data_IF_813385705756
#
_entry.id   IF_813385705756
#
_cell.length_a   1.000
_cell.length_b   1.000
_cell.length_c   1.000
_cell.angle_alpha   90.00
_cell.angle_beta   90.00
_cell.angle_gamma   90.00
#
_symmetry.space_group_name_H-M   'P 1'
#
loop_
_entity.id
_entity.type
_entity.pdbx_description
1 polymer ?
#
# COMPACT_ATOMS: atom_id res chain seq x y z
N UNK A 1 -4.61 11.94 8.13
CA UNK A 1 -3.92 11.96 10.05
C UNK A 1 -5.23 10.97 10.60
N UNK A 2 -4.53 9.72 11.18
CA UNK A 2 -5.10 8.94 12.12
C UNK A 2 -4.81 8.96 13.29
N UNK A 3 -5.42 8.52 14.05
CA UNK A 3 -5.54 8.76 15.99
C UNK A 3 -6.17 7.11 16.08
N UNK A 4 -4.72 6.25 16.14
CA UNK A 4 -4.62 4.94 16.79
C UNK A 4 -5.42 4.21 15.38
N UNK A 5 -6.74 4.02 14.71
CA UNK A 5 -7.61 3.71 13.94
C UNK A 5 -8.60 4.19 13.33
N UNK A 6 -8.76 5.10 14.12
CA UNK A 6 -9.73 6.24 13.89
C UNK A 6 -9.17 7.24 12.74
N UNK A 7 -9.97 7.50 11.09
CA UNK A 7 -9.70 8.67 10.91
C UNK A 7 -10.22 10.23 11.03
N UNK A 8 -9.20 10.82 11.32
CA UNK A 8 -9.49 12.33 11.98
C UNK A 8 -9.42 13.18 10.78
N UNK A 9 -8.58 13.00 9.94
CA UNK A 9 -8.86 13.95 8.19
C UNK A 9 -7.97 12.71 6.91
N UNK A 10 -8.83 12.75 6.03
CA UNK A 10 -7.88 12.20 4.42
C UNK A 10 -8.02 13.39 3.75
N UNK A 11 -7.68 13.63 2.55
CA UNK A 11 -7.56 14.39 1.41
C UNK A 11 -6.92 13.57 0.45
N UNK A 12 -7.78 13.87 -0.89
CA UNK A 12 -7.67 12.97 -1.65
C UNK A 12 -7.88 13.92 -3.07
N UNK A 13 -6.82 13.71 -3.97
CA UNK A 13 -6.75 14.31 -5.50
C UNK A 13 -6.31 13.91 -6.47
N UNK A 14 -7.29 13.66 -7.58
CA UNK A 14 -6.91 13.08 -8.62
C UNK A 14 -7.51 13.92 -9.74
N UNK A 15 -6.53 14.70 -10.17
CA UNK A 15 -7.08 15.90 -11.12
C UNK A 15 -5.37 16.71 -11.78
N UNK A 16 -4.38 15.37 -12.09
CA UNK A 16 -3.73 15.58 -12.63
C UNK A 16 -2.19 17.09 -12.18
N UNK A 17 -2.58 17.27 -11.28
CA UNK A 17 -1.81 18.18 -11.06
C UNK A 17 -0.45 17.53 -9.86
N UNK A 18 0.68 18.37 -10.30
CA UNK A 18 1.82 18.00 -9.73
C UNK A 18 2.62 17.72 -8.39
N UNK A 19 2.72 16.76 -7.91
CA UNK A 19 2.62 16.07 -6.80
C UNK A 19 3.37 16.84 -5.35
N UNK A 20 4.97 17.69 -6.18
CA UNK A 20 5.61 18.46 -5.62
C UNK A 20 5.11 19.14 -4.83
N UNK A 21 3.81 20.40 -6.05
CA UNK A 21 3.00 21.60 -5.36
C UNK A 21 2.09 21.52 -4.44
N UNK A 22 1.46 20.27 -4.51
CA UNK A 22 0.27 19.83 -4.08
C UNK A 22 0.44 18.95 -2.48
N UNK A 23 1.27 18.44 -2.54
CA UNK A 23 1.22 17.63 -1.21
C UNK A 23 1.64 18.13 0.18
N UNK A 24 2.68 19.11 0.23
CA UNK A 24 3.12 19.73 1.22
C UNK A 24 1.52 20.69 2.12
N UNK A 25 1.00 21.45 1.38
CA UNK A 25 0.21 21.95 1.10
C UNK A 25 -0.76 21.70 1.74
N UNK A 26 -1.54 20.41 1.43
CA UNK A 26 -2.61 19.26 1.82
C UNK A 26 -2.13 19.06 3.22
N UNK A 27 -1.29 18.51 3.38
CA UNK A 27 -0.63 17.79 5.10
C UNK A 27 -0.88 19.28 5.80
N UNK A 28 -0.10 20.62 5.05
CA UNK A 28 -0.43 21.55 6.13
C UNK A 28 -1.69 21.92 6.25
N UNK A 29 -2.59 21.85 5.55
CA UNK A 29 -4.11 22.28 5.79
C UNK A 29 -4.57 21.42 6.36
N UNK A 30 -4.43 19.72 6.55
CA UNK A 30 -5.15 19.01 7.37
C UNK A 30 -4.68 19.96 8.64
N UNK A 31 -3.29 19.31 8.79
CA UNK A 31 -2.99 19.43 10.58
C UNK A 31 -3.25 20.27 10.83
N UNK A 32 -3.51 21.56 10.34
CA UNK A 32 -3.70 23.21 10.58
C UNK A 32 -5.63 23.28 11.51
N UNK A 33 -6.32 22.06 10.16
CA UNK A 33 -7.49 22.44 10.45
C UNK A 33 -8.19 21.49 11.54
N UNK A 34 -6.92 20.42 12.25
CA UNK A 34 -7.18 19.53 13.49
C UNK A 34 -6.54 20.12 14.57
N UNK A 35 -5.78 21.28 14.51
CA UNK A 35 -5.40 21.88 15.38
C UNK A 35 -3.94 21.18 16.12
N UNK A 36 -3.23 20.37 15.06
CA UNK A 36 -2.32 19.38 15.51
C UNK A 36 -0.78 19.77 14.69
N UNK A 37 0.68 19.96 15.38
CA UNK A 37 1.65 20.32 14.96
C UNK A 37 2.11 19.20 14.36
N UNK A 38 3.07 19.19 13.73
CA UNK A 38 4.22 18.16 12.97
C UNK A 38 4.62 17.63 13.54
N UNK A 39 5.17 18.04 14.49
CA UNK A 39 6.28 17.58 16.18
C UNK A 39 5.07 16.56 16.95
N UNK A 40 3.94 16.65 16.79
CA UNK A 40 2.86 15.78 17.52
C UNK A 40 2.62 14.57 16.56
N UNK A 41 2.53 14.73 15.63
CA UNK A 41 2.87 13.25 14.62
C UNK A 41 3.63 11.71 15.44
N UNK A 42 3.09 10.96 16.14
CA UNK A 42 4.16 9.96 16.27
C UNK A 42 4.95 9.07 15.24
N UNK A 43 3.77 8.64 14.02
CA UNK A 43 4.66 7.63 13.01
C UNK A 43 4.32 8.61 11.26
N UNK A 44 5.02 8.81 10.67
CA UNK A 44 5.10 8.69 9.37
C UNK A 44 4.69 7.48 8.93
N UNK A 45 3.86 7.35 7.66
CA UNK A 45 3.81 6.44 6.43
C UNK A 45 3.33 6.80 4.77
N UNK A 46 3.78 6.43 4.25
CA UNK A 46 3.91 6.59 3.09
C UNK A 46 4.14 5.05 1.72
N UNK A 47 3.66 5.36 0.71
CA UNK A 47 4.03 4.55 -0.21
C UNK A 47 5.48 4.37 -0.76
N UNK A 48 6.04 3.66 -0.67
CA UNK A 48 7.59 3.52 -1.25
C UNK A 48 7.14 3.13 -2.94
N UNK A 49 6.80 2.43 -3.01
CA UNK A 49 6.24 1.95 -4.30
C UNK A 49 5.54 0.21 -4.01
N UNK A 50 5.07 -0.26 -5.34
CA UNK A 50 5.52 0.04 -6.37
C UNK A 50 4.67 1.33 -7.26
N UNK A 51 4.81 1.74 -8.04
CA UNK A 51 4.49 3.18 -8.87
C UNK A 51 5.00 4.17 -9.56
N UNK A 52 4.34 5.41 -9.98
CA UNK A 52 5.47 6.41 -10.79
C UNK A 52 6.53 6.90 -10.43
N UNK A 53 7.60 6.59 -10.88
CA UNK A 53 9.16 6.27 -10.97
C UNK A 53 9.17 8.22 -9.83
N UNK A 54 8.63 9.08 -10.66
CA UNK A 54 9.08 10.40 -9.99
C UNK A 54 7.93 10.36 -8.73
N UNK A 55 6.73 10.50 -8.41
CA UNK A 55 5.55 10.05 -7.60
C UNK A 55 6.35 9.25 -6.51
N UNK A 56 6.76 8.58 -6.53
CA UNK A 56 7.33 7.49 -5.23
C UNK A 56 8.90 8.38 -4.80
N UNK A 57 9.89 8.96 -5.43
CA UNK A 57 10.76 9.83 -5.06
C UNK A 57 10.37 11.51 -4.11
N UNK A 58 8.83 11.63 -4.81
CA UNK A 58 8.67 13.39 -4.32
C UNK A 58 7.89 12.92 -2.73
N UNK A 59 7.35 11.57 -2.89
CA UNK A 59 7.07 11.17 -1.35
C UNK A 59 7.81 10.60 -0.08
N UNK A 60 8.70 9.93 -0.87
CA UNK A 60 9.96 9.19 -0.31
C UNK A 60 10.78 11.01 0.61
N UNK A 61 11.22 11.25 -0.37
CA UNK A 61 11.68 12.85 -0.09
C UNK A 61 11.14 13.47 0.98
N UNK A 62 9.94 13.75 1.18
CA UNK A 62 9.17 14.69 1.89
C UNK A 62 8.78 14.34 2.91
N UNK A 63 8.21 12.68 3.13
CA UNK A 63 8.39 11.71 4.82
C UNK A 63 9.53 11.95 4.93
N UNK A 64 10.77 11.13 4.44
CA UNK A 64 12.17 11.61 5.07
C UNK A 64 11.97 12.89 5.89
N UNK A 65 12.41 13.89 4.89
CA UNK A 65 12.09 15.24 5.67
C UNK A 65 11.54 15.71 6.41
N UNK A 66 10.44 14.96 6.75
CA UNK A 66 9.32 15.34 7.78
C UNK A 66 10.04 14.32 8.99
N UNK A 67 10.13 12.79 9.11
CA UNK A 67 10.74 12.25 9.89
C UNK A 67 11.90 12.77 11.11
N UNK A 68 12.82 13.19 9.83
CA UNK A 68 14.46 13.50 9.91
C UNK A 68 13.86 14.68 11.12
N UNK A 69 13.03 16.01 10.47
CA UNK A 69 12.97 17.15 11.13
C UNK A 69 11.77 16.73 12.48
N UNK A 70 11.55 15.74 12.72
CA UNK A 70 10.91 16.20 14.17
C UNK A 70 11.11 14.43 14.73
N UNK A 71 12.39 13.67 14.53
CA UNK A 71 13.19 12.73 14.53
C UNK A 71 11.86 12.06 15.01
N UNK A 72 10.99 11.13 14.28
CA UNK A 72 10.00 10.72 14.56
C UNK A 72 10.19 9.10 13.68
N UNK A 73 9.79 8.10 13.80
CA UNK A 73 9.64 6.72 12.67
C UNK A 73 9.18 7.03 11.41
N UNK A 74 9.14 7.03 10.43
CA UNK A 74 8.37 6.35 8.99
C UNK A 74 8.40 4.88 8.51
N UNK A 75 7.58 4.40 8.26
CA UNK A 75 7.29 3.40 8.13
C UNK A 75 6.87 3.39 6.43
N UNK A 76 7.70 2.85 5.58
CA UNK A 76 7.12 2.13 3.92
C UNK A 76 6.22 1.35 3.37
N UNK A 77 4.77 1.56 3.12
CA UNK A 77 3.87 0.60 3.25
C UNK A 77 4.20 -0.07 2.00
N UNK A 78 3.69 -1.15 1.17
CA UNK A 78 3.75 -1.41 0.05
C UNK A 78 2.70 -0.77 -1.05
N UNK A 79 2.32 -0.43 -1.67
CA UNK A 79 1.39 0.11 -2.53
C UNK A 79 0.42 -1.42 -2.53
N UNK A 80 0.62 -2.09 -3.27
CA UNK A 80 -0.31 -3.06 -3.07
C UNK A 80 -1.12 -4.13 -2.09
N UNK A 81 0.07 -3.48 -0.96
CA UNK A 81 -0.62 -3.75 0.90
C UNK A 81 -1.62 -3.01 0.96
N UNK A 82 -0.88 -1.84 0.96
CA UNK A 82 -2.43 -0.82 0.63
C UNK A 82 -4.00 -1.36 0.04
N UNK A 83 -3.64 -1.52 -1.23
CA UNK A 83 -4.66 -1.89 -2.37
C UNK A 83 -5.46 -3.32 -1.65
N UNK A 84 -4.80 -4.51 -1.55
CA UNK A 84 -5.55 -5.74 -0.42
C UNK A 84 -5.96 -5.01 0.64
N UNK A 85 -5.57 -3.89 1.37
CA UNK A 85 -6.51 -4.08 2.75
C UNK A 85 -7.52 -2.98 3.02
N UNK A 86 -7.24 -2.43 1.70
CA UNK A 86 -9.48 -1.78 1.16
C UNK A 86 -10.12 -2.98 1.33
N UNK A 87 -9.61 -3.65 1.17
CA UNK A 87 -10.95 -5.39 0.18
C UNK A 87 -10.70 -6.32 1.50
N UNK A 88 -9.99 -5.95 2.57
CA UNK A 88 -10.26 -7.30 3.75
C UNK A 88 -11.89 -7.10 4.33
N UNK A 89 -12.36 -7.93 4.79
CA UNK A 89 -13.59 -8.09 5.61
C UNK A 89 -14.83 -7.97 4.51
N UNK A 90 -14.27 -7.36 3.29
CA UNK A 90 -15.71 -7.33 2.44
C UNK A 90 -15.99 -8.73 1.50
N UNK A 91 -15.15 -9.34 0.71
CA UNK A 91 -15.23 -10.44 0.60
C UNK A 91 -14.32 -11.84 0.80
N UNK A 92 -14.27 -12.72 2.11
CA UNK A 92 -13.85 -13.59 2.13
C UNK A 92 -13.64 -14.93 2.04
N UNK A 93 -13.95 -15.34 0.31
CA UNK A 93 -13.51 -16.21 -0.29
C UNK A 93 -13.18 -15.82 -1.89
N UNK A 94 -12.90 -14.48 -1.68
CA UNK A 94 -12.01 -13.99 -3.24
C UNK A 94 -10.62 -13.44 -2.71
N UNK A 95 -9.97 -14.33 -3.89
CA UNK A 95 -8.27 -14.16 -4.02
C UNK A 95 -8.39 -12.49 -4.17
N UNK A 96 -7.69 -11.61 -3.33
CA UNK A 96 -7.41 -10.10 -3.46
C UNK A 96 -6.39 -10.08 -4.73
N UNK A 97 -6.29 -9.33 -5.84
CA UNK A 97 -5.19 -9.29 -6.37
C UNK A 97 -5.23 -7.81 -6.91
N UNK A 98 -4.36 -6.95 -6.29
CA UNK A 98 -4.02 -5.61 -6.58
C UNK A 98 -3.23 -5.55 -7.79
N UNK A 99 -3.94 -4.70 -8.72
CA UNK A 99 -3.42 -4.17 -10.10
C UNK A 99 -3.10 -2.77 -9.98
N UNK A 100 -2.13 -2.24 -9.87
CA UNK A 100 -1.46 -1.06 -11.15
C UNK A 100 -0.92 -0.89 -12.52
N UNK A 101 -1.21 -0.01 -12.85
CA UNK A 101 -0.89 -0.12 -14.46
C UNK A 101 0.28 0.48 -14.47
N UNK A 102 1.09 -0.46 -15.05
CA UNK A 102 2.78 -0.40 -15.51
C UNK A 102 2.90 0.14 -16.42
N UNK A 103 1.59 0.12 -17.34
CA UNK A 103 2.19 0.60 -19.50
C UNK A 103 2.00 -0.80 -20.02
N UNK A 104 2.22 -0.58 -21.50
CA UNK A 104 1.90 -1.68 -22.19
C UNK A 104 1.26 -3.17 -21.85
N UNK A 105 0.36 -3.19 -21.12
CA UNK A 105 -0.54 -4.22 -20.94
C UNK A 105 0.45 -4.99 -19.97
N UNK A 106 1.35 -4.45 -19.11
CA UNK A 106 1.53 -4.88 -18.15
C UNK A 106 0.98 -3.99 -16.59
N UNK A 107 1.16 -4.98 -15.37
CA UNK A 107 0.27 -4.60 -14.54
C UNK A 107 1.52 -4.79 -13.16
N UNK A 108 1.89 -3.95 -12.20
CA UNK A 108 2.67 -4.11 -10.92
C UNK A 108 1.35 -4.80 -10.24
N UNK A 109 1.33 -6.15 -9.39
CA UNK A 109 0.47 -6.93 -9.03
C UNK A 109 0.74 -8.01 -8.00
N UNK A 110 0.75 -8.35 -6.82
CA UNK A 110 0.74 -10.06 -6.04
C UNK A 110 -0.59 -10.14 -5.71
N UNK A 111 -0.44 -11.50 -5.24
CA UNK A 111 -1.56 -12.32 -4.86
C UNK A 111 -1.80 -12.31 -3.58
N UNK A 112 -3.00 -12.07 -3.13
CA UNK A 112 -3.34 -12.14 -1.50
C UNK A 112 -4.59 -13.23 -1.39
N UNK A 113 -4.49 -13.81 -0.08
CA UNK A 113 -5.78 -14.71 0.06
C UNK A 113 -5.27 -14.79 1.38
N UNK A 114 -6.55 -13.53 1.84
CA UNK A 114 -6.63 -13.28 3.84
C UNK A 114 -7.23 -14.60 3.94
N UNK A 115 -6.37 -15.13 4.84
CA UNK A 115 -7.39 -16.71 5.62
C UNK A 115 -7.68 -16.36 7.03
N UNK A 116 -6.57 -15.55 7.38
CA UNK A 116 -6.00 -15.74 9.17
C UNK A 116 -7.16 -14.50 9.80
N UNK A 117 -7.69 -13.46 9.20
CA UNK A 117 -8.95 -12.58 9.34
C UNK A 117 -9.92 -12.25 8.58
N UNK A 118 -11.20 -12.16 8.94
CA UNK A 118 -12.15 -12.46 8.31
C UNK A 118 -12.92 -11.08 8.53
N UNK A 119 -12.54 -9.97 8.80
CA UNK A 119 -12.91 -8.27 9.61
C UNK A 119 -11.89 -7.46 8.10
N UNK A 120 -12.53 -6.35 8.52
CA UNK A 120 -11.28 -5.01 7.91
C UNK A 120 -10.04 -5.08 8.99
N UNK A 121 -9.77 -4.54 7.99
CA UNK A 121 -8.10 -3.96 9.01
C UNK A 121 -7.63 -3.12 10.26
N UNK A 122 -9.12 -2.18 10.30
CA UNK A 122 -9.09 -1.66 11.42
C UNK A 122 -9.56 -2.17 12.77
N UNK A 123 -10.87 -3.09 12.37
CA UNK A 123 -11.57 -3.64 13.13
C UNK A 123 -10.41 -5.07 13.75
N UNK A 124 -9.48 -5.66 12.84
CA UNK A 124 -8.30 -6.24 13.78
C UNK A 124 -7.33 -5.95 14.40
N UNK A 125 -7.08 -4.45 14.40
CA UNK A 125 -5.99 -3.46 14.72
C UNK A 125 -6.66 -3.46 16.42
N UNK A 126 -8.20 -2.96 16.19
CA UNK A 126 -8.57 -2.57 17.63
C UNK A 126 -8.61 -3.71 18.06
N UNK A 127 -9.21 -4.82 18.13
CA UNK A 127 -9.40 -6.42 18.51
C UNK A 127 -8.17 -6.68 19.33
N UNK A 128 -6.97 -6.78 18.50
CA UNK A 128 -5.81 -7.35 18.93
C UNK A 128 -5.29 -6.87 19.37
N UNK A 129 -5.14 -5.17 19.83
CA UNK A 129 -4.58 -3.91 21.07
C UNK A 129 -5.45 -4.29 21.87
N UNK A 130 -7.02 -4.46 21.94
CA UNK A 130 -7.56 -4.73 23.30
C UNK A 130 -6.96 -6.14 24.07
N UNK A 131 -6.74 -7.56 23.45
CA UNK A 131 -6.48 -8.19 23.81
C UNK A 131 -5.21 -8.90 24.01
N UNK A 132 -4.03 -8.35 23.14
CA UNK A 132 -2.85 -8.47 23.56
C UNK A 132 -2.13 -8.23 24.90
N UNK A 133 -2.90 -8.39 26.38
CA UNK A 133 -2.04 -7.63 27.37
C UNK A 133 -1.00 -9.18 27.82
N UNK A 134 -2.06 -10.60 27.42
CA UNK A 134 -1.24 -11.61 27.98
C UNK A 134 -1.21 -13.13 26.51
N UNK A 135 0.31 -13.43 26.38
CA UNK A 135 0.77 -13.98 25.42
C UNK A 135 0.85 -14.52 23.94
N UNK A 136 -0.07 -13.58 23.44
CA UNK A 136 -0.14 -13.93 21.74
C UNK A 136 0.49 -13.46 21.36
N UNK A 137 0.71 -14.34 20.05
CA UNK A 137 2.12 -13.87 19.03
C UNK A 137 1.31 -12.89 18.14
N UNK A 138 1.81 -11.91 17.80
CA UNK A 138 1.12 -11.32 16.45
C UNK A 138 1.44 -11.81 15.61
N UNK A 139 -0.02 -11.58 14.40
CA UNK A 139 0.78 -12.22 13.02
C UNK A 139 1.43 -11.72 12.62
N UNK A 140 2.09 -11.66 11.21
CA UNK A 140 3.28 -10.69 10.47
C UNK A 140 2.59 -10.21 9.63
N UNK A 141 2.13 -9.31 9.36
CA UNK A 141 1.51 -8.39 8.22
C UNK A 141 0.96 -9.19 7.15
N UNK A 142 2.21 -10.05 6.44
CA UNK A 142 2.26 -11.19 5.58
C UNK A 142 0.93 -11.33 5.93
N UNK A 143 0.60 -12.55 6.72
CA UNK A 143 -0.44 -13.37 7.06
C UNK A 143 -1.64 -12.42 7.11
N UNK A 144 -1.48 -11.53 8.25
CA UNK A 144 -2.83 -10.66 8.19
C UNK A 144 -3.64 -10.30 6.79
N UNK A 145 -2.36 -9.83 5.50
CA UNK A 145 -3.30 -9.65 4.69
C UNK A 145 -3.17 -10.54 3.82
N UNK A 146 -2.94 -11.76 4.11
CA UNK A 146 -2.54 -13.16 3.24
C UNK A 146 -1.92 -13.26 1.97
N UNK A 147 -0.91 -12.07 1.99
CA UNK A 147 0.16 -12.42 1.15
C UNK A 147 0.55 -13.58 0.57
N UNK A 148 0.53 -14.12 -0.42
CA UNK A 148 0.55 -15.21 -0.90
C UNK A 148 1.55 -15.42 -1.76
N UNK A 149 1.68 -14.30 -2.53
CA UNK A 149 2.83 -14.07 -3.70
C UNK A 149 4.18 -12.87 -3.55
N UNK A 150 4.97 -13.18 -4.14
CA UNK A 150 6.15 -11.89 -4.18
C UNK A 150 4.92 -10.51 -5.32
N UNK A 151 5.18 -9.42 -4.84
CA UNK A 151 5.03 -8.35 -5.85
C UNK A 151 6.12 -8.68 -7.17
N UNK A 152 5.37 -7.88 -8.14
CA UNK A 152 5.59 -8.44 -9.52
C UNK A 152 4.83 -7.25 -10.46
N UNK A 153 6.46 -7.38 -11.64
CA UNK A 153 5.53 -6.21 -12.76
C UNK A 153 5.99 -7.26 -14.01
N UNK A 154 4.52 -7.82 -14.17
CA UNK A 154 4.15 -8.59 -15.37
C UNK A 154 3.09 -8.44 -16.20
N UNK A 155 3.10 -9.36 -17.38
CA UNK A 155 1.72 -9.23 -18.57
C UNK A 155 0.63 -9.61 -17.66
N UNK A 156 -0.47 -9.07 -18.08
CA UNK A 156 -1.84 -9.46 -18.14
C UNK A 156 -1.84 -11.21 -18.15
N UNK A 157 -1.64 -11.57 -19.53
CA UNK A 157 -1.23 -12.76 -19.47
C UNK A 157 -0.81 -14.06 -18.55
N UNK A 158 0.05 -13.23 -18.06
CA UNK A 158 1.13 -14.09 -17.05
C UNK A 158 0.13 -13.84 -15.73
N UNK A 159 -0.28 -13.06 -15.25
CA UNK A 159 -1.24 -12.47 -14.23
C UNK A 159 -2.48 -13.91 -14.29
N UNK A 160 -2.71 -14.14 -15.90
CA UNK A 160 -3.91 -14.46 -15.65
C UNK A 160 -3.73 -16.36 -15.57
N UNK A 161 -2.37 -16.74 -16.46
CA UNK A 161 -2.08 -18.11 -15.62
C UNK A 161 -2.20 -18.30 -14.09
N UNK A 162 -1.46 -17.05 -13.45
CA UNK A 162 -1.04 -17.71 -11.81
C UNK A 162 -2.67 -17.67 -11.46
N UNK A 163 -3.35 -16.95 -12.04
CA UNK A 163 -5.05 -16.90 -11.02
C UNK A 163 -5.66 -18.20 -11.52
N UNK A 164 -5.58 -18.68 -12.76
CA UNK A 164 -6.15 -19.99 -13.16
C UNK A 164 -5.71 -21.02 -12.29
N UNK A 165 -4.30 -20.73 -12.11
CA UNK A 165 -3.98 -22.18 -10.82
C UNK A 165 -4.43 -22.31 -9.36
N UNK A 166 -5.01 -21.09 -9.11
CA UNK A 166 -5.18 -20.64 -7.56
C UNK A 166 -6.91 -21.66 -7.65
N UNK A 167 -8.04 -21.56 -8.63
CA UNK A 167 -9.04 -21.94 -8.64
C UNK A 167 -10.11 -21.26 -7.85
N UNK A 168 -9.84 -19.85 -7.19
CA UNK A 168 -10.54 -19.16 -6.74
C UNK A 168 -10.44 -18.16 -8.05
N UNK A 169 -12.20 -17.61 -7.39
CA UNK A 169 -12.43 -15.72 -8.26
C UNK A 169 -11.65 -14.90 -7.53
N UNK A 170 -11.09 -14.49 -8.33
CA UNK A 170 -9.98 -13.08 -8.20
C UNK A 170 -11.07 -11.74 -8.14
N UNK A 171 -10.99 -10.79 -7.31
CA UNK A 171 -11.27 -9.36 -6.84
C UNK A 171 -10.15 -8.48 -7.47
N UNK A 172 -9.95 -7.97 -8.37
CA UNK A 172 -9.19 -6.96 -9.05
C UNK A 172 -9.66 -5.58 -8.01
N UNK A 173 -8.50 -4.97 -7.48
CA UNK A 173 -8.46 -3.72 -7.31
C UNK A 173 -7.20 -3.05 -7.52
N UNK A 174 -7.78 -1.42 -7.42
CA UNK A 174 -6.24 -0.92 -8.19
C UNK A 174 -6.84 -0.09 -9.04
N UNK A 175 -5.90 0.93 -9.91
CA UNK A 175 -6.08 1.98 -10.84
C UNK A 175 -5.62 0.82 -12.77
N UNK A 176 -5.09 -0.42 -12.24
CA UNK A 176 -4.87 -0.98 -13.61
C UNK A 176 -6.33 -1.77 -13.73
N UNK A 177 -7.18 -2.16 -12.99
CA UNK A 177 -8.57 -2.68 -13.20
C UNK A 177 -8.86 -2.52 -15.01
N UNK A 178 -9.11 -0.98 -15.61
CA UNK A 178 -9.52 -0.81 -16.61
C UNK A 178 -8.72 -1.76 -17.96
N UNK A 179 -7.45 -1.73 -17.72
CA UNK A 179 -6.59 -2.53 -18.47
C UNK A 179 -6.29 -3.89 -18.20
N UNK A 180 -6.54 -4.55 -17.43
CA UNK A 180 -7.16 -5.69 -17.00
C UNK A 180 -8.16 -5.75 -17.74
N UNK A 181 -9.42 -5.38 -17.39
CA UNK A 181 -10.97 -5.26 -18.29
C UNK A 181 -10.58 -5.56 -19.79
N UNK A 182 -9.86 -4.42 -19.89
CA UNK A 182 -9.37 -4.45 -21.53
C UNK A 182 -8.83 -5.63 -22.43
N UNK A 183 -7.86 -6.40 -21.43
CA UNK A 183 -7.21 -7.71 -22.30
C UNK A 183 -7.05 -9.12 -21.07
N UNK A 184 -8.09 -8.98 -20.50
CA UNK A 184 -8.29 -10.35 -19.65
C UNK A 184 -9.10 -11.24 -20.83
N UNK A 185 -8.92 -12.72 -20.79
CA UNK A 185 -9.76 -13.36 -21.07
C UNK A 185 -10.13 -14.48 -20.14
N UNK A 186 -10.16 -13.86 -18.93
CA UNK A 186 -11.12 -14.64 -17.77
C UNK A 186 -12.52 -13.49 -17.37
N UNK A 187 -13.42 -15.13 -17.64
CA UNK A 187 -14.95 -14.94 -17.61
C UNK A 187 -15.86 -14.30 -16.40
N UNK A 188 -14.77 -15.56 -14.99
CA UNK A 188 -14.99 -15.24 -13.66
C UNK A 188 -14.23 -14.63 -13.15
N UNK A 189 -14.57 -13.15 -13.10
CA UNK A 189 -13.23 -12.28 -12.08
C UNK A 189 -14.57 -11.38 -11.70
N UNK A 190 -14.44 -10.19 -10.56
CA UNK A 190 -14.73 -9.27 -9.93
C UNK A 190 -13.87 -8.48 -9.85
N UNK A 191 -14.96 -6.90 -9.75
CA UNK A 191 -13.33 -5.66 -9.66
C UNK A 191 -14.03 -5.14 -8.60
N UNK A 192 -13.26 -4.23 -7.60
CA UNK A 192 -13.60 -3.25 -6.96
C UNK A 192 -14.47 -2.09 -7.52
N UNK A 193 -15.43 -2.00 -6.31
CA UNK A 193 -16.15 -0.74 -7.07
C UNK A 193 -15.23 0.90 -6.96
N UNK A 194 -15.53 1.62 -8.15
CA UNK A 194 -14.40 2.34 -8.40
C UNK A 194 -14.04 3.71 -7.26
N UNK A 195 -15.52 3.55 -6.00
CA UNK A 195 -14.72 4.48 -4.94
C UNK A 195 -13.23 3.21 -3.80
N UNK A 196 -13.11 2.57 -4.31
CA UNK A 196 -12.24 1.73 -3.19
C UNK A 196 -11.04 1.59 -4.51
N UNK A 197 -11.12 1.88 -5.30
CA UNK A 197 -10.02 1.94 -6.81
C UNK A 197 -8.41 2.27 -6.73
N UNK A 198 -8.32 2.92 -5.79
CA UNK A 198 -7.32 4.23 -5.53
C UNK A 198 -7.05 3.85 -4.49
N UNK A 199 -5.80 3.81 -4.17
CA UNK A 199 -5.03 3.80 -2.43
C UNK A 199 -5.69 5.04 -1.76
N UNK A 200 -5.62 4.54 -0.58
CA UNK A 200 -6.14 5.96 0.31
C UNK A 200 -5.14 5.99 1.41
N UNK A 201 -5.42 6.95 2.06
CA UNK A 201 -4.12 7.12 3.02
C UNK A 201 -4.70 6.53 4.22
N UNK A 202 -6.11 6.20 4.20
CA UNK A 202 -6.36 5.74 5.65
C UNK A 202 -6.20 4.37 5.74
N UNK A 203 -5.77 3.77 4.47
CA UNK A 203 -5.44 2.20 4.67
C UNK A 203 -4.08 2.30 4.53
N UNK A 204 -3.25 3.13 4.08
CA UNK A 204 -1.76 3.19 4.16
C UNK A 204 -1.20 3.13 5.50
N UNK A 205 -1.95 4.01 6.41
CA UNK A 205 -1.62 4.28 7.52
C UNK A 205 -2.18 3.44 8.27
N UNK A 206 -3.22 2.52 8.26
CA UNK A 206 -3.58 1.18 8.96
C UNK A 206 -2.03 0.09 8.57
N UNK A 207 -2.11 -0.12 7.80
CA UNK A 207 -0.71 -0.86 7.23
C UNK A 207 0.14 -0.77 8.07
N UNK A 208 0.76 0.69 8.10
CA UNK A 208 1.77 1.00 8.61
C UNK A 208 1.63 1.11 10.11
N UNK A 209 0.35 1.13 11.10
CA UNK A 209 0.24 0.82 12.08
C UNK A 209 0.51 -0.72 12.45
N UNK A 210 0.07 -1.48 11.34
CA UNK A 210 0.15 -3.11 11.46
C UNK A 210 1.73 -3.04 11.25
N UNK A 211 2.05 -3.02 10.75
CA UNK A 211 3.87 -3.08 10.24
C UNK A 211 4.73 -2.32 11.73
N UNK A 212 4.44 -1.67 12.39
CA UNK A 212 4.93 -1.13 13.42
C UNK A 212 4.71 -1.36 14.42
N UNK A 213 3.59 -2.02 14.66
CA UNK A 213 2.96 -2.77 16.17
C UNK A 213 3.78 -4.27 16.00
N UNK A 214 3.61 -4.96 14.73
CA UNK A 214 4.63 -5.76 15.21
C UNK A 214 5.88 -5.82 15.13
N UNK A 215 6.86 -4.61 14.42
CA UNK A 215 8.02 -4.56 14.69
C UNK A 215 8.38 -4.15 16.30
N UNK A 216 7.43 -3.04 16.88
CA UNK A 216 7.91 -3.05 18.33
C UNK A 216 7.41 -4.34 19.44
N UNK A 217 6.80 -5.47 18.97
CA UNK A 217 6.70 -7.00 19.80
C UNK A 217 7.99 -7.67 19.79
N UNK A 218 8.16 -7.29 18.48
CA UNK A 218 9.83 -7.92 18.21
C UNK A 218 10.99 -7.21 18.52
N UNK A 219 10.87 -5.85 19.29
CA UNK A 219 11.99 -5.07 19.28
C UNK A 219 12.65 -5.01 18.22
N UNK A 220 11.93 -4.28 16.93
CA UNK A 220 12.53 -4.18 15.38
C UNK A 220 12.42 -2.79 15.16
N UNK A 221 11.48 -1.76 16.22
CA UNK A 221 11.31 -0.61 15.83
C UNK A 221 12.16 0.03 14.76
N UNK A 222 13.46 0.34 15.26
CA UNK A 222 14.82 0.92 15.19
C UNK A 222 14.82 0.56 13.18
N UNK A 223 14.37 -0.02 12.63
CA UNK A 223 14.18 -0.30 11.52
C UNK A 223 13.62 1.03 10.65
N UNK A 224 12.61 1.43 11.31
CA UNK A 224 11.69 2.24 10.46
C UNK A 224 12.09 3.80 10.56
N UNK A 225 12.86 3.73 10.23
CA UNK A 225 14.05 5.51 10.60
C UNK A 225 14.01 6.16 8.68
N UNK A 226 14.48 7.33 8.69
CA UNK A 226 14.11 8.33 7.85
C UNK A 226 15.54 7.86 6.56
N UNK A 227 16.66 7.04 7.53
CA UNK A 227 17.81 6.54 6.79
C UNK A 227 17.23 5.37 5.87
N UNK A 228 16.67 4.60 6.28
CA UNK A 228 15.95 3.24 5.67
C UNK A 228 15.40 3.20 4.93
N UNK A 229 14.26 4.45 5.04
CA UNK A 229 13.50 4.85 4.30
C UNK A 229 13.85 4.76 2.50
N UNK A 230 13.54 3.94 1.71
CA UNK A 230 13.90 3.90 -0.06
C UNK A 230 13.13 3.62 -0.86
N UNK A 231 12.57 4.80 -1.84
CA UNK A 231 11.89 3.89 -3.37
C UNK A 231 12.21 2.49 -3.36
N UNK A 232 11.18 1.84 -3.89
CA UNK A 232 11.02 0.28 -3.98
C UNK A 232 10.44 0.28 -5.74
N UNK A 233 11.65 -0.31 -6.67
CA UNK A 233 11.23 -0.45 -7.91
C UNK A 233 11.00 -1.64 -8.17
N UNK A 234 9.87 -2.01 -8.70
CA UNK A 234 9.74 -3.55 -9.33
C UNK A 234 10.33 -2.99 -11.14
N UNK A 235 10.86 -2.13 -11.37
CA UNK A 235 11.32 -2.04 -12.54
C UNK A 235 11.91 -1.53 -13.09
N UNK A 236 12.89 -1.56 -13.83
CA UNK A 236 14.03 -0.25 -13.84
C UNK A 236 13.34 0.76 -14.59
N UNK A 237 13.90 1.95 -14.60
CA UNK A 237 13.53 3.35 -15.71
C UNK A 237 13.73 2.80 -17.09
N UNK A 238 12.83 4.10 -17.40
CA UNK A 238 12.77 3.87 -18.72
C UNK A 238 14.30 3.97 -19.06
N UNK A 239 15.20 4.96 -18.61
CA UNK A 239 16.42 5.91 -19.04
C UNK A 239 17.52 4.70 -18.96
N UNK A 240 17.69 3.72 -17.62
CA UNK A 240 18.23 2.47 -17.37
C UNK A 240 17.90 1.05 -18.53
N UNK A 241 16.44 0.82 -18.90
CA UNK A 241 16.23 0.05 -20.03
C UNK A 241 16.65 0.63 -21.56
N UNK A 242 16.58 1.89 -21.74
CA UNK A 242 17.32 2.47 -23.08
C UNK A 242 18.92 1.87 -23.16
N UNK A 243 19.29 2.65 -22.16
CA UNK A 243 20.83 2.53 -21.86
C UNK A 243 21.34 1.09 -21.61
N UNK A 244 20.70 0.11 -21.49
CA UNK A 244 21.17 -1.44 -21.32
C UNK A 244 20.88 -2.24 -23.17
N UNK A 245 20.13 -1.44 -23.55
CA UNK A 245 19.66 -1.59 -25.13
C UNK A 245 21.11 -1.13 -26.07
N UNK A 246 21.81 -0.16 -25.31
CA UNK A 246 23.18 0.48 -26.48
C UNK A 246 24.32 0.03 -26.11
N UNK A 247 24.46 -1.07 -25.39
CA UNK A 247 25.31 -1.53 -24.73
C UNK A 247 25.54 -3.16 -25.31
N UNK A 248 24.55 -3.50 -26.34
CA UNK A 248 25.26 -4.96 -27.23
C UNK A 248 25.58 -4.42 -28.35
#
# INVERSE_FOLDING_TARGET
VLQDTNLLAESFLHGGLSHSETMLCMIDQMLENLSIKTKEIDLFALTPGPGSFTGVRIGVSLVKGLAFGTGKPCVGVSTLDALAAQCLGTNNDSFIVPVMDARRAQVYTALYHPTHIRCSLDEYLDTTYAETQENDTLLSPNDVLGKCSPEQAISISELEEQIRASLLVPLFVGDGCDAVKQNTTLSNVTYAPKAIRFQRAYDIGLCALLQYRYALSLGKQNLYTDLLLKPVYLRQSQAERQLSLIHI
#
